data_IF_159435719747
#
_entry.id   IF_159435719747
#
_cell.length_a   1.000
_cell.length_b   1.000
_cell.length_c   1.000
_cell.angle_alpha   90.00
_cell.angle_beta   90.00
_cell.angle_gamma   90.00
#
_symmetry.space_group_name_H-M   'P 1'
#
loop_
_entity.id
_entity.type
_entity.pdbx_description
1 polymer ?
#
# COMPACT_ATOMS: atom_id res chain seq x y z
N UNK A 1 -12.18 19.69 -2.07
CA UNK A 1 -12.22 18.92 -3.21
C UNK A 1 -12.62 17.92 -2.90
N UNK A 2 -13.72 16.87 -3.12
CA UNK A 2 -13.60 15.46 -3.03
C UNK A 2 -13.62 14.85 -4.23
N UNK A 3 -12.49 14.03 -4.34
CA UNK A 3 -11.95 12.60 -4.95
C UNK A 3 -12.84 12.04 -5.69
N UNK A 4 -12.73 11.59 -6.62
CA UNK A 4 -13.72 9.95 -7.28
C UNK A 4 -12.84 9.04 -6.31
N UNK A 5 -13.77 8.20 -5.44
CA UNK A 5 -13.47 6.95 -4.60
C UNK A 5 -12.65 6.10 -5.56
N UNK A 6 -11.36 5.57 -5.45
CA UNK A 6 -10.39 4.66 -6.40
C UNK A 6 -10.13 3.37 -5.62
N UNK A 7 -11.40 2.90 -4.78
CA UNK A 7 -10.63 1.79 -4.11
C UNK A 7 -11.63 1.46 -2.84
N UNK A 8 -11.38 0.30 -1.98
CA UNK A 8 -11.89 0.25 -0.79
C UNK A 8 -10.78 0.00 0.29
N UNK A 9 -10.84 -0.03 1.41
CA UNK A 9 -9.65 0.13 2.52
C UNK A 9 -10.55 0.06 4.32
N UNK A 10 -10.09 -0.38 4.88
CA UNK A 10 -9.46 -0.73 6.21
C UNK A 10 -8.67 -0.04 7.13
N UNK A 11 -8.94 0.42 8.22
CA UNK A 11 -8.02 0.81 9.55
C UNK A 11 -8.59 0.22 10.53
N UNK A 12 -7.39 -0.81 11.04
CA UNK A 12 -7.66 -1.40 12.74
C UNK A 12 -6.52 -0.67 13.13
N UNK A 13 -6.37 -0.48 14.72
CA UNK A 13 -5.28 -0.33 15.10
C UNK A 13 -4.04 0.47 14.47
N UNK A 14 -3.26 -0.21 14.24
CA UNK A 14 -1.74 0.23 13.99
C UNK A 14 -1.67 -0.14 12.30
N UNK A 15 -3.20 -0.94 12.10
CA UNK A 15 -2.68 -1.85 10.43
C UNK A 15 -3.77 -0.97 9.42
N UNK A 16 -2.95 -0.43 8.58
CA UNK A 16 -4.27 -0.06 7.44
C UNK A 16 -3.98 -0.71 6.17
N UNK A 17 -5.08 -1.29 5.40
CA UNK A 17 -5.37 -1.88 3.73
C UNK A 17 -5.95 -1.63 3.09
N UNK A 18 -5.67 -1.20 2.18
CA UNK A 18 -6.31 -0.76 0.83
C UNK A 18 -6.13 -1.93 -0.42
N UNK A 19 -7.25 -1.95 -1.30
CA UNK A 19 -7.40 -2.62 -2.67
C UNK A 19 -7.86 -1.22 -3.23
N UNK A 20 -7.11 -0.68 -4.51
CA UNK A 20 -7.17 0.60 -5.28
C UNK A 20 -7.22 -0.14 -6.71
N UNK A 21 -7.98 0.70 -7.67
CA UNK A 21 -7.64 0.30 -9.43
C UNK A 21 -7.15 2.12 -9.12
N UNK A 22 -5.94 2.03 -9.82
CA UNK A 22 -4.88 3.03 -10.49
C UNK A 22 -4.67 3.13 -11.54
N UNK A 23 -5.91 3.77 -12.68
CA UNK A 23 -6.10 3.28 -13.87
C UNK A 23 -6.42 1.98 -14.73
N UNK A 24 -5.78 1.49 -15.32
CA UNK A 24 -6.02 -0.14 -15.60
C UNK A 24 -5.38 -1.47 -14.37
N UNK A 25 -4.85 -0.90 -13.51
CA UNK A 25 -3.90 -1.73 -12.36
C UNK A 25 -4.36 -1.57 -11.35
N UNK A 26 -4.51 -3.11 -10.51
CA UNK A 26 -5.00 -3.20 -9.47
C UNK A 26 -4.18 -3.63 -8.19
N UNK A 27 -4.10 -2.39 -7.32
CA UNK A 27 -2.91 -2.80 -6.03
C UNK A 27 -3.88 -3.13 -5.00
N UNK A 28 -2.70 -4.01 -4.64
CA UNK A 28 -2.78 -4.17 -2.86
C UNK A 28 -1.87 -3.41 -2.06
N UNK A 29 -2.25 -2.73 -0.92
CA UNK A 29 -0.96 -2.20 0.09
C UNK A 29 -1.43 -2.30 1.46
N UNK A 30 -0.96 -2.62 2.08
CA UNK A 30 -0.74 -2.49 3.78
C UNK A 30 0.54 -2.01 4.53
N UNK A 31 -0.38 -1.38 5.55
CA UNK A 31 1.02 -0.80 6.37
C UNK A 31 0.62 -1.07 7.65
N UNK A 32 1.55 -1.55 8.95
CA UNK A 32 1.88 -1.61 9.64
C UNK A 32 2.48 -0.82 10.24
N UNK A 33 1.78 0.25 11.32
CA UNK A 33 2.93 1.28 12.03
C UNK A 33 3.06 0.51 13.35
N UNK A 34 4.77 0.69 13.66
CA UNK A 34 4.90 0.94 15.22
C UNK A 34 5.67 1.75 15.67
N UNK A 35 6.32 2.32 16.62
CA UNK A 35 6.91 3.59 17.28
C UNK A 35 8.50 4.24 16.11
N UNK A 36 8.63 3.24 15.84
CA UNK A 36 9.93 3.24 14.96
C UNK A 36 9.92 3.00 13.52
N UNK A 37 9.19 2.23 13.11
CA UNK A 37 9.03 1.71 11.59
C UNK A 37 7.14 1.74 11.31
N UNK A 38 7.39 1.72 9.69
CA UNK A 38 6.04 1.25 8.83
C UNK A 38 6.80 0.10 7.96
N UNK A 39 6.09 -0.70 8.41
CA UNK A 39 6.09 -2.20 7.21
C UNK A 39 5.06 -1.82 6.48
N UNK A 40 5.62 -1.87 4.91
CA UNK A 40 4.80 -1.67 3.99
C UNK A 40 4.67 -3.16 3.54
N UNK A 41 3.56 -3.71 2.73
CA UNK A 41 3.61 -4.75 2.22
C UNK A 41 2.61 -4.17 0.82
N UNK A 42 3.14 -4.65 -0.40
CA UNK A 42 1.99 -4.35 -1.97
C UNK A 42 2.03 -5.24 -2.51
N UNK A 43 0.95 -5.23 -3.57
CA UNK A 43 1.32 -6.23 -4.48
C UNK A 43 0.26 -5.59 -5.71
N UNK A 44 0.35 -5.78 -7.16
CA UNK A 44 -0.22 -5.31 -8.35
C UNK A 44 -0.15 -6.54 -8.86
N UNK A 45 -1.02 -6.13 -10.04
CA UNK A 45 -1.20 -6.92 -11.29
C UNK A 45 -0.35 -6.98 -12.14
N UNK A 46 0.47 -6.18 -12.45
CA UNK A 46 1.70 -6.53 -13.69
C UNK A 46 2.34 -4.93 -13.48
N UNK A 47 3.92 -5.57 -13.82
CA UNK A 47 4.83 -4.08 -14.17
C UNK A 47 4.61 -4.47 -15.77
N UNK A 48 5.08 -3.52 -16.25
CA UNK A 48 5.26 -3.53 -17.86
C UNK A 48 5.83 -4.46 -18.38
N UNK A 49 6.59 -5.89 -17.97
CA UNK A 49 6.69 -7.03 -18.33
C UNK A 49 5.66 -7.90 -18.52
N UNK A 50 4.21 -7.31 -18.03
CA UNK A 50 3.22 -8.27 -17.26
C UNK A 50 3.56 -9.45 -16.19
N UNK A 51 4.47 -9.16 -15.34
CA UNK A 51 4.77 -9.93 -14.07
C UNK A 51 4.37 -9.34 -13.14
N UNK A 52 3.42 -10.11 -12.53
CA UNK A 52 2.94 -9.72 -11.16
C UNK A 52 4.01 -9.26 -10.08
N UNK A 53 3.92 -8.07 -9.23
CA UNK A 53 4.51 -7.69 -8.05
C UNK A 53 4.03 -7.86 -7.11
N UNK A 54 4.99 -7.89 -6.05
CA UNK A 54 4.99 -8.46 -5.02
C UNK A 54 6.27 -7.28 -4.09
N UNK A 55 6.04 -6.28 -3.21
CA UNK A 55 7.24 -5.86 -2.49
C UNK A 55 6.54 -6.06 -1.12
N UNK A 56 8.17 -5.85 -0.21
CA UNK A 56 8.18 -5.62 1.17
C UNK A 56 8.40 -4.79 1.58
N UNK A 57 8.81 -3.52 2.18
CA UNK A 57 9.65 -2.49 3.03
C UNK A 57 9.68 -2.50 4.17
N UNK A 58 10.32 -2.07 4.83
CA UNK A 58 10.31 -1.89 5.90
C UNK A 58 10.99 0.11 6.45
N UNK A 59 10.39 0.45 6.14
CA UNK A 59 10.96 2.23 6.45
C UNK A 59 10.89 2.19 7.91
N UNK A 60 12.33 3.38 8.07
CA UNK A 60 12.35 3.75 9.42
C UNK A 60 12.64 4.90 9.80
N UNK A 61 12.20 5.60 10.91
CA UNK A 61 12.26 7.26 11.43
C UNK A 61 13.80 7.41 11.28
N UNK A 62 14.34 8.45 11.09
CA UNK A 62 15.54 8.78 10.74
C UNK A 62 15.35 9.85 11.77
N UNK A 63 16.74 10.25 12.91
CA UNK A 63 16.61 11.64 13.51
C UNK A 63 16.19 12.87 12.54
N UNK A 64 15.15 13.58 13.24
CA UNK A 64 14.72 14.89 12.62
C UNK A 64 16.00 15.77 13.09
#
# INVERSE_FOLDING_TARGET
MSGTPVGHGYLFDAYCHYHLKVGDAFVEASYRSSAETVEVFGSSTKNADGKHIAWREIIRRTAA
#
